data_IF_824243072897
#
_entry.id   IF_824243072897
#
_cell.length_a   1.000
_cell.length_b   1.000
_cell.length_c   1.000
_cell.angle_alpha   90.00
_cell.angle_beta   90.00
_cell.angle_gamma   90.00
#
_symmetry.space_group_name_H-M   'P 1'
#
loop_
_entity.id
_entity.type
_entity.pdbx_description
1 polymer ?
2 polymer ?
3 polymer ?
4 water ?
#
# COMPACT_ATOMS: atom_id res chain seq x y z
N UNK A 1 0.96 17.68 -7.64
CA UNK A 1 0.78 18.11 -9.06
C UNK A 1 0.18 17.04 -9.93
N UNK A 2 0.86 15.90 -10.02
CA UNK A 2 0.39 14.77 -10.82
C UNK A 2 -0.53 13.86 -9.99
N UNK A 3 -1.51 13.25 -10.66
CA UNK A 3 -2.50 12.41 -9.99
C UNK A 3 -2.76 11.10 -10.73
N UNK A 4 -3.25 10.11 -10.00
CA UNK A 4 -3.54 8.80 -10.56
C UNK A 4 -4.74 8.13 -9.90
N UNK A 5 -5.40 7.25 -10.66
CA UNK A 5 -6.41 6.35 -10.11
C UNK A 5 -5.95 4.92 -10.36
N UNK A 6 -6.07 4.08 -9.32
CA UNK A 6 -5.72 2.67 -9.45
C UNK A 6 -6.78 1.79 -8.80
N UNK A 7 -7.12 0.70 -9.48
CA UNK A 7 -7.86 -0.38 -8.86
C UNK A 7 -6.94 -1.59 -8.67
N UNK A 8 -7.08 -2.23 -7.52
CA UNK A 8 -6.26 -3.40 -7.19
C UNK A 8 -7.19 -4.59 -6.93
N UNK A 9 -7.11 -5.61 -7.78
CA UNK A 9 -7.88 -6.84 -7.62
C UNK A 9 -6.97 -7.95 -7.10
N UNK A 10 -7.48 -8.71 -6.13
CA UNK A 10 -6.80 -9.90 -5.63
C UNK A 10 -7.79 -11.06 -5.53
N UNK A 11 -7.46 -12.17 -6.19
CA UNK A 11 -8.25 -13.40 -6.09
C UNK A 11 -7.38 -14.53 -5.56
N UNK A 12 -7.83 -15.16 -4.47
CA UNK A 12 -7.03 -16.20 -3.84
C UNK A 12 -7.81 -17.49 -3.63
N UNK A 13 -7.30 -18.57 -4.20
CA UNK A 13 -7.88 -19.90 -4.01
C UNK A 13 -7.47 -20.48 -2.66
N UNK A 14 -8.29 -21.38 -2.14
CA UNK A 14 -8.10 -21.98 -0.82
C UNK A 14 -8.76 -23.36 -0.77
N UNK A 15 -8.17 -24.35 -1.47
CA UNK A 15 -8.76 -25.69 -1.56
C UNK A 15 -9.15 -26.23 -0.19
N UNK A 16 -10.40 -26.69 -0.08
CA UNK A 16 -10.91 -27.24 1.18
C UNK A 16 -11.48 -26.19 2.14
N UNK A 17 -11.39 -24.92 1.75
CA UNK A 17 -11.86 -23.82 2.60
C UNK A 17 -12.80 -22.87 1.85
N UNK A 18 -13.63 -23.43 0.97
CA UNK A 18 -14.58 -22.65 0.20
C UNK A 18 -14.05 -22.19 -1.14
N UNK A 19 -14.85 -21.36 -1.81
CA UNK A 19 -14.49 -20.81 -3.11
C UNK A 19 -13.45 -19.69 -2.97
N UNK A 20 -12.68 -19.42 -4.04
CA UNK A 20 -11.67 -18.35 -3.97
C UNK A 20 -12.26 -16.99 -3.58
N UNK A 21 -11.53 -16.28 -2.74
CA UNK A 21 -11.94 -14.96 -2.26
C UNK A 21 -11.52 -13.89 -3.27
N UNK A 22 -12.44 -12.96 -3.55
CA UNK A 22 -12.15 -11.82 -4.41
C UNK A 22 -12.24 -10.52 -3.62
N UNK A 23 -11.14 -9.76 -3.64
CA UNK A 23 -11.07 -8.44 -3.01
C UNK A 23 -10.70 -7.40 -4.06
N UNK A 24 -11.44 -6.29 -4.07
CA UNK A 24 -11.11 -5.14 -4.89
C UNK A 24 -11.02 -3.87 -4.04
N UNK A 25 -9.97 -3.09 -4.28
CA UNK A 25 -9.84 -1.77 -3.66
C UNK A 25 -9.52 -0.71 -4.72
N UNK A 26 -9.94 0.52 -4.46
CA UNK A 26 -9.72 1.63 -5.37
C UNK A 26 -8.99 2.77 -4.67
N UNK A 27 -8.02 3.35 -5.38
CA UNK A 27 -7.22 4.44 -4.85
C UNK A 27 -7.22 5.64 -5.80
N UNK A 28 -7.21 6.83 -5.21
CA UNK A 28 -6.80 8.05 -5.90
C UNK A 28 -5.55 8.53 -5.17
N UNK A 29 -4.42 8.52 -5.89
CA UNK A 29 -3.10 8.77 -5.29
C UNK A 29 -2.91 7.83 -4.10
N UNK A 30 -2.64 8.38 -2.91
CA UNK A 30 -2.43 7.56 -1.71
C UNK A 30 -3.69 7.48 -0.83
N UNK A 31 -4.85 7.71 -1.42
CA UNK A 31 -6.12 7.68 -0.71
C UNK A 31 -7.03 6.59 -1.26
N UNK A 32 -7.29 5.56 -0.45
CA UNK A 32 -8.29 4.54 -0.78
C UNK A 32 -9.69 5.14 -0.67
N UNK A 33 -10.55 4.81 -1.63
CA UNK A 33 -11.91 5.35 -1.62
C UNK A 33 -13.06 4.31 -1.70
N UNK A 34 -12.76 3.12 -2.23
CA UNK A 34 -13.75 2.03 -2.28
C UNK A 34 -13.15 0.69 -1.89
N UNK A 35 -14.01 -0.22 -1.44
CA UNK A 35 -13.63 -1.61 -1.20
C UNK A 35 -14.74 -2.58 -1.57
N UNK A 36 -14.35 -3.82 -1.87
CA UNK A 36 -15.28 -4.93 -2.04
C UNK A 36 -14.61 -6.19 -1.54
N UNK A 37 -15.37 -7.01 -0.80
CA UNK A 37 -14.87 -8.29 -0.30
C UNK A 37 -15.97 -9.35 -0.46
N UNK A 38 -15.67 -10.39 -1.23
CA UNK A 38 -16.60 -11.49 -1.46
C UNK A 38 -16.86 -12.32 -0.20
N UNK A 39 -15.98 -12.19 0.79
CA UNK A 39 -16.10 -12.89 2.07
C UNK A 39 -17.02 -12.18 3.07
N UNK A 40 -17.35 -10.92 2.79
CA UNK A 40 -18.24 -10.13 3.66
C UNK A 40 -19.63 -10.76 3.78
N UNK A 41 -20.27 -10.53 4.93
CA UNK A 41 -21.60 -11.08 5.20
C UNK A 41 -22.59 -10.73 4.09
N UNK A 42 -22.59 -9.45 3.69
CA UNK A 42 -23.37 -8.99 2.54
C UNK A 42 -22.43 -8.25 1.59
N UNK A 43 -21.84 -8.98 0.62
CA UNK A 43 -20.84 -8.40 -0.29
C UNK A 43 -21.43 -7.25 -1.10
N UNK A 44 -20.83 -6.07 -0.93
CA UNK A 44 -21.25 -4.85 -1.60
C UNK A 44 -20.09 -3.87 -1.64
N UNK A 45 -20.08 -2.98 -2.63
CA UNK A 45 -19.08 -1.93 -2.70
C UNK A 45 -19.33 -0.91 -1.60
N UNK A 46 -18.31 -0.64 -0.80
CA UNK A 46 -18.44 0.25 0.34
C UNK A 46 -17.52 1.45 0.23
N UNK A 47 -17.99 2.64 0.66
CA UNK A 47 -17.15 3.84 0.68
C UNK A 47 -16.03 3.76 1.71
N UNK A 48 -14.86 4.28 1.36
CA UNK A 48 -13.71 4.31 2.27
C UNK A 48 -13.08 5.71 2.36
N UNK A 49 -13.73 6.68 1.72
CA UNK A 49 -13.35 8.08 1.79
C UNK A 49 -14.62 8.94 1.80
N UNK A 50 -14.65 10.03 2.61
CA UNK A 50 -15.87 10.83 2.75
C UNK A 50 -16.40 11.40 1.42
N UNK A 51 -15.48 11.80 0.54
CA UNK A 51 -15.86 12.46 -0.71
C UNK A 51 -16.53 11.56 -1.76
N UNK A 52 -16.51 10.24 -1.56
CA UNK A 52 -17.16 9.31 -2.48
C UNK A 52 -18.62 9.03 -2.10
N UNK A 53 -18.97 9.33 -0.85
CA UNK A 53 -20.29 9.04 -0.31
C UNK A 53 -21.44 9.72 -1.07
N UNK A 54 -21.13 10.86 -1.69
CA UNK A 54 -22.13 11.66 -2.43
C UNK A 54 -22.60 11.00 -3.73
N UNK A 55 -21.91 9.95 -4.18
CA UNK A 55 -22.30 9.23 -5.39
C UNK A 55 -23.63 8.51 -5.17
N UNK A 56 -24.50 8.58 -6.19
CA UNK A 56 -25.86 8.04 -6.10
C UNK A 56 -25.95 6.52 -6.12
N UNK A 57 -27.15 5.98 -5.82
CA UNK A 57 -27.40 4.53 -5.75
C UNK A 57 -26.98 3.78 -7.02
N UNK A 58 -27.14 4.41 -8.18
CA UNK A 58 -26.75 3.83 -9.47
C UNK A 58 -25.26 3.49 -9.51
N UNK A 59 -24.45 4.42 -9.01
CA UNK A 59 -23.00 4.24 -8.93
C UNK A 59 -22.65 2.99 -8.13
N UNK A 60 -23.20 2.91 -6.90
CA UNK A 60 -22.91 1.82 -5.98
C UNK A 60 -23.43 0.46 -6.47
N UNK A 61 -24.62 0.47 -7.07
CA UNK A 61 -25.18 -0.74 -7.67
C UNK A 61 -24.33 -1.25 -8.83
N UNK A 62 -23.85 -0.32 -9.65
CA UNK A 62 -23.02 -0.67 -10.81
C UNK A 62 -21.66 -1.21 -10.37
N UNK A 63 -21.06 -0.58 -9.36
CA UNK A 63 -19.82 -1.07 -8.76
C UNK A 63 -19.98 -2.50 -8.24
N UNK A 64 -21.01 -2.72 -7.44
CA UNK A 64 -21.31 -4.03 -6.84
C UNK A 64 -21.58 -5.10 -7.91
N UNK A 65 -22.35 -4.76 -8.93
CA UNK A 65 -22.59 -5.67 -10.05
C UNK A 65 -21.27 -6.12 -10.68
N UNK A 66 -20.41 -5.14 -10.98
CA UNK A 66 -19.11 -5.40 -11.60
C UNK A 66 -18.24 -6.31 -10.74
N UNK A 67 -18.13 -6.00 -9.45
CA UNK A 67 -17.30 -6.78 -8.54
C UNK A 67 -17.86 -8.17 -8.24
N UNK A 68 -19.19 -8.28 -8.20
CA UNK A 68 -19.84 -9.59 -8.02
C UNK A 68 -19.60 -10.51 -9.23
N UNK A 69 -19.65 -9.93 -10.43
CA UNK A 69 -19.37 -10.68 -11.66
C UNK A 69 -17.89 -11.04 -11.74
N UNK A 70 -17.02 -10.10 -11.36
CA UNK A 70 -15.58 -10.36 -11.27
C UNK A 70 -15.21 -11.49 -10.31
N UNK A 71 -15.91 -11.57 -9.17
CA UNK A 71 -15.74 -12.67 -8.24
C UNK A 71 -15.87 -14.02 -8.96
N UNK A 72 -16.92 -14.17 -9.75
CA UNK A 72 -17.15 -15.40 -10.51
C UNK A 72 -16.12 -15.58 -11.63
N UNK A 73 -15.84 -14.50 -12.36
CA UNK A 73 -14.88 -14.52 -13.47
C UNK A 73 -13.48 -14.93 -13.00
N UNK A 74 -13.05 -14.38 -11.87
CA UNK A 74 -11.72 -14.67 -11.32
C UNK A 74 -11.59 -16.10 -10.78
N UNK A 75 -12.70 -16.66 -10.31
CA UNK A 75 -12.71 -18.07 -9.88
C UNK A 75 -12.47 -19.00 -11.06
N UNK A 76 -13.12 -18.68 -12.19
CA UNK A 76 -12.90 -19.39 -13.45
C UNK A 76 -11.46 -19.22 -13.93
N UNK A 77 -10.93 -18.00 -13.81
CA UNK A 77 -9.56 -17.70 -14.23
C UNK A 77 -8.52 -18.48 -13.43
N UNK A 78 -8.75 -18.60 -12.12
CA UNK A 78 -7.88 -19.38 -11.25
C UNK A 78 -7.85 -20.86 -11.64
N UNK A 79 -9.01 -21.41 -12.02
CA UNK A 79 -9.11 -22.78 -12.52
C UNK A 79 -8.29 -22.94 -13.80
N UNK A 80 -8.39 -21.95 -14.68
CA UNK A 80 -7.65 -21.94 -15.94
C UNK A 80 -6.13 -21.87 -15.76
N UNK A 81 -5.67 -20.94 -14.93
CA UNK A 81 -4.23 -20.77 -14.68
C UNK A 81 -3.59 -21.97 -14.00
N UNK A 82 -4.33 -22.60 -13.09
CA UNK A 82 -3.92 -23.87 -12.50
C UNK A 82 -3.63 -24.90 -13.59
N UNK A 83 -4.55 -24.98 -14.57
CA UNK A 83 -4.38 -25.87 -15.73
C UNK A 83 -3.21 -25.50 -16.62
N UNK A 84 -2.98 -24.21 -16.83
CA UNK A 84 -1.89 -23.72 -17.68
C UNK A 84 -0.50 -24.15 -17.17
N UNK A 85 -0.40 -24.36 -15.85
CA UNK A 85 0.88 -24.70 -15.22
C UNK A 85 0.93 -26.14 -14.71
N UNK A 86 -0.07 -26.94 -15.07
CA UNK A 86 -0.16 -28.35 -14.67
C UNK A 86 -0.13 -28.52 -13.14
N UNK A 87 -0.78 -27.60 -12.44
CA UNK A 87 -0.81 -27.62 -10.97
C UNK A 87 -2.01 -28.41 -10.47
N UNK A 88 -1.84 -29.06 -9.32
CA UNK A 88 -2.89 -29.85 -8.70
C UNK A 88 -3.97 -28.97 -8.08
N UNK A 89 -5.12 -29.58 -7.78
CA UNK A 89 -6.24 -28.88 -7.13
C UNK A 89 -6.01 -28.63 -5.65
N UNK A 90 -4.85 -29.03 -5.14
CA UNK A 90 -4.57 -29.01 -3.70
C UNK A 90 -3.93 -27.73 -3.18
N UNK A 91 -3.17 -27.04 -4.04
CA UNK A 91 -2.45 -25.84 -3.65
C UNK A 91 -3.26 -24.56 -3.74
N UNK A 92 -2.90 -23.59 -2.91
CA UNK A 92 -3.51 -22.26 -2.94
C UNK A 92 -2.75 -21.36 -3.90
N UNK A 93 -3.49 -20.59 -4.69
CA UNK A 93 -2.89 -19.69 -5.69
C UNK A 93 -3.55 -18.32 -5.73
N UNK A 94 -2.80 -17.33 -6.19
CA UNK A 94 -3.27 -15.94 -6.21
C UNK A 94 -3.12 -15.31 -7.59
N UNK A 95 -4.19 -14.66 -8.06
CA UNK A 95 -4.09 -13.77 -9.22
C UNK A 95 -4.29 -12.34 -8.72
N UNK A 96 -3.39 -11.46 -9.14
CA UNK A 96 -3.49 -10.04 -8.84
C UNK A 96 -3.59 -9.24 -10.14
N UNK A 97 -4.44 -8.24 -10.14
CA UNK A 97 -4.52 -7.31 -11.26
C UNK A 97 -4.55 -5.88 -10.74
N UNK A 98 -3.73 -5.03 -11.35
CA UNK A 98 -3.81 -3.59 -11.10
C UNK A 98 -3.90 -2.83 -12.41
N UNK A 99 -4.82 -1.87 -12.45
CA UNK A 99 -5.01 -1.04 -13.63
C UNK A 99 -5.40 0.38 -13.24
N UNK A 100 -5.19 1.30 -14.16
CA UNK A 100 -5.60 2.69 -13.96
C UNK A 100 -4.84 3.68 -14.80
N UNK A 101 -5.09 4.96 -14.55
CA UNK A 101 -4.60 6.03 -15.39
C UNK A 101 -3.78 7.03 -14.59
N UNK A 102 -2.77 7.61 -15.25
CA UNK A 102 -1.97 8.69 -14.69
C UNK A 102 -2.31 10.01 -15.39
N UNK A 103 -2.39 11.08 -14.60
CA UNK A 103 -2.51 12.43 -15.13
C UNK A 103 -1.28 13.25 -14.75
N UNK A 104 -0.89 14.17 -15.63
CA UNK A 104 0.17 15.12 -15.32
C UNK A 104 -0.39 16.31 -14.54
N UNK A 105 0.42 17.37 -14.37
CA UNK A 105 -0.03 18.56 -13.64
C UNK A 105 -0.92 19.49 -14.47
N UNK A 106 -1.76 18.92 -15.34
CA UNK A 106 -2.67 19.71 -16.18
C UNK A 106 -4.07 19.08 -16.34
N UNK A 107 -4.13 17.75 -16.42
CA UNK A 107 -5.41 17.05 -16.46
C UNK A 107 -5.59 15.91 -17.45
N UNK A 108 -4.82 15.92 -18.54
CA UNK A 108 -4.95 14.91 -19.60
C UNK A 108 -4.19 13.62 -19.27
N UNK A 109 -4.53 12.53 -19.98
CA UNK A 109 -3.91 11.23 -19.76
C UNK A 109 -2.41 11.23 -20.09
N UNK A 110 -1.61 10.87 -19.09
CA UNK A 110 -0.17 10.78 -19.24
C UNK A 110 0.25 9.37 -19.64
N UNK A 111 -0.32 8.38 -18.95
CA UNK A 111 -0.01 6.97 -19.18
C UNK A 111 -1.10 6.08 -18.59
N UNK A 112 -1.40 4.99 -19.30
CA UNK A 112 -2.35 3.99 -18.82
C UNK A 112 -1.67 2.73 -18.36
N UNK A 113 -2.32 1.99 -17.46
CA UNK A 113 -1.74 0.78 -16.87
C UNK A 113 -2.75 -0.36 -16.81
N UNK A 114 -2.27 -1.57 -17.07
CA UNK A 114 -2.99 -2.81 -16.77
C UNK A 114 -1.96 -3.93 -16.68
N UNK A 115 -1.79 -4.46 -15.47
CA UNK A 115 -0.80 -5.48 -15.21
C UNK A 115 -1.38 -6.61 -14.35
N UNK A 116 -0.96 -7.83 -14.64
CA UNK A 116 -1.40 -9.00 -13.90
C UNK A 116 -0.23 -9.84 -13.39
N UNK A 117 -0.43 -10.43 -12.22
CA UNK A 117 0.54 -11.36 -11.65
C UNK A 117 -0.14 -12.64 -11.17
N UNK A 118 0.59 -13.76 -11.29
CA UNK A 118 0.15 -15.04 -10.78
C UNK A 118 1.16 -15.53 -9.75
N UNK A 119 0.68 -15.75 -8.52
CA UNK A 119 1.53 -16.09 -7.38
C UNK A 119 2.70 -15.12 -7.17
N UNK A 120 2.42 -13.84 -7.36
CA UNK A 120 3.42 -12.78 -7.14
C UNK A 120 4.41 -12.57 -8.27
N UNK A 121 4.26 -13.32 -9.35
CA UNK A 121 5.14 -13.22 -10.52
C UNK A 121 4.41 -12.56 -11.68
N UNK A 122 5.06 -11.57 -12.30
CA UNK A 122 4.49 -10.90 -13.48
C UNK A 122 4.05 -11.94 -14.52
N UNK A 123 2.82 -11.79 -14.97
CA UNK A 123 2.16 -12.77 -15.84
C UNK A 123 1.87 -12.18 -17.21
N UNK A 124 1.06 -11.12 -17.23
CA UNK A 124 0.71 -10.42 -18.47
C UNK A 124 0.50 -8.93 -18.19
N UNK A 125 0.94 -8.09 -19.12
CA UNK A 125 0.80 -6.65 -18.98
C UNK A 125 0.42 -5.99 -20.30
N UNK A 126 -0.43 -4.98 -20.22
CA UNK A 126 -0.71 -4.11 -21.35
C UNK A 126 0.48 -3.18 -21.55
N UNK A 127 0.97 -3.12 -22.79
CA UNK A 127 2.08 -2.23 -23.13
C UNK A 127 1.64 -0.77 -23.08
N UNK A 128 2.59 0.15 -23.03
CA UNK A 128 2.28 1.58 -22.91
C UNK A 128 1.45 2.10 -24.07
N UNK A 129 1.57 1.47 -25.24
CA UNK A 129 0.79 1.82 -26.42
C UNK A 129 -0.72 1.50 -26.28
N UNK A 130 -1.07 0.79 -25.20
CA UNK A 130 -2.46 0.41 -24.89
C UNK A 130 -3.12 -0.37 -26.03
N UNK A 131 -2.30 -1.09 -26.79
CA UNK A 131 -2.74 -1.80 -27.98
C UNK A 131 -2.20 -3.22 -28.05
N UNK A 132 -1.05 -3.44 -27.42
CA UNK A 132 -0.37 -4.73 -27.45
C UNK A 132 -0.11 -5.28 -26.05
N UNK A 133 0.23 -6.57 -25.97
CA UNK A 133 0.48 -7.25 -24.70
C UNK A 133 1.91 -7.78 -24.59
N UNK A 134 2.41 -7.83 -23.36
CA UNK A 134 3.64 -8.58 -23.05
C UNK A 134 3.28 -9.75 -22.14
N UNK A 135 3.40 -10.96 -22.69
CA UNK A 135 3.14 -12.20 -21.95
C UNK A 135 4.45 -12.79 -21.42
N UNK A 136 4.46 -13.16 -20.14
CA UNK A 136 5.66 -13.62 -19.46
C UNK A 136 6.15 -15.01 -19.90
N UNK A 137 5.21 -15.87 -20.27
CA UNK A 137 5.54 -17.25 -20.65
C UNK A 137 4.48 -17.86 -21.56
N UNK A 138 4.60 -19.16 -21.84
CA UNK A 138 3.68 -19.87 -22.73
C UNK A 138 2.27 -20.00 -22.16
N UNK A 139 2.16 -19.99 -20.83
CA UNK A 139 0.85 -19.95 -20.17
C UNK A 139 0.15 -18.62 -20.43
N UNK A 140 0.86 -17.52 -20.20
CA UNK A 140 0.33 -16.18 -20.42
C UNK A 140 -0.01 -15.90 -21.89
N UNK A 141 0.63 -16.65 -22.79
CA UNK A 141 0.34 -16.56 -24.23
C UNK A 141 -1.07 -17.03 -24.56
N UNK A 142 -1.59 -17.97 -23.78
CA UNK A 142 -2.98 -18.44 -23.92
C UNK A 142 -3.93 -17.31 -23.52
N UNK A 143 -3.66 -16.70 -22.38
CA UNK A 143 -4.41 -15.54 -21.90
C UNK A 143 -4.40 -14.41 -22.92
N UNK A 144 -3.23 -14.15 -23.51
CA UNK A 144 -3.07 -13.13 -24.54
C UNK A 144 -3.98 -13.38 -25.74
N UNK A 145 -3.99 -14.63 -26.21
CA UNK A 145 -4.80 -15.04 -27.36
C UNK A 145 -6.29 -14.87 -27.07
N UNK A 146 -6.71 -15.20 -25.85
CA UNK A 146 -8.08 -14.97 -25.40
C UNK A 146 -8.43 -13.48 -25.40
N UNK A 147 -7.49 -12.67 -24.91
CA UNK A 147 -7.69 -11.24 -24.76
C UNK A 147 -7.69 -10.48 -26.09
N UNK A 148 -6.95 -11.01 -27.07
CA UNK A 148 -6.96 -10.47 -28.43
C UNK A 148 -8.28 -10.77 -29.13
N UNK A 149 -8.82 -11.96 -28.89
CA UNK A 149 -10.11 -12.37 -29.45
C UNK A 149 -11.26 -11.55 -28.87
N UNK A 150 -11.18 -11.23 -27.58
CA UNK A 150 -12.23 -10.49 -26.88
C UNK A 150 -12.06 -8.96 -26.92
N UNK A 151 -11.09 -8.49 -27.71
CA UNK A 151 -10.82 -7.05 -27.88
C UNK A 151 -10.52 -6.33 -26.57
N UNK A 152 -9.81 -7.00 -25.66
CA UNK A 152 -9.58 -6.48 -24.32
C UNK A 152 -8.74 -5.19 -24.31
N UNK A 153 -7.67 -5.17 -25.09
CA UNK A 153 -6.77 -4.02 -25.18
C UNK A 153 -7.50 -2.77 -25.67
N UNK A 154 -8.41 -2.97 -26.62
CA UNK A 154 -9.22 -1.90 -27.21
C UNK A 154 -10.18 -1.33 -26.17
N UNK A 155 -10.80 -2.22 -25.39
CA UNK A 155 -11.69 -1.84 -24.30
C UNK A 155 -10.95 -1.06 -23.22
N UNK A 156 -9.74 -1.52 -22.90
CA UNK A 156 -8.88 -0.86 -21.92
C UNK A 156 -8.42 0.52 -22.39
N UNK A 157 -8.01 0.63 -23.65
CA UNK A 157 -7.63 1.92 -24.22
C UNK A 157 -8.80 2.92 -24.14
N UNK A 158 -9.99 2.48 -24.51
CA UNK A 158 -11.19 3.32 -24.45
C UNK A 158 -11.46 3.80 -23.01
N UNK A 159 -11.37 2.87 -22.06
CA UNK A 159 -11.57 3.19 -20.64
C UNK A 159 -10.51 4.12 -20.09
N UNK A 160 -9.23 3.79 -20.32
CA UNK A 160 -8.10 4.55 -19.77
C UNK A 160 -8.00 5.97 -20.29
N UNK A 161 -8.35 6.17 -21.57
CA UNK A 161 -8.32 7.50 -22.19
C UNK A 161 -9.59 8.29 -21.90
N UNK A 162 -10.68 7.59 -21.60
CA UNK A 162 -12.00 8.21 -21.41
C UNK A 162 -12.47 8.20 -19.97
N UNK A 163 -13.23 7.17 -19.62
CA UNK A 163 -13.86 7.06 -18.29
C UNK A 163 -12.90 7.15 -17.10
N UNK A 164 -11.73 6.52 -17.21
CA UNK A 164 -10.73 6.56 -16.13
C UNK A 164 -10.35 8.00 -15.80
N UNK A 165 -9.99 8.77 -16.82
CA UNK A 165 -9.60 10.17 -16.67
C UNK A 165 -10.77 11.02 -16.18
N UNK A 166 -11.94 10.84 -16.80
CA UNK A 166 -13.15 11.58 -16.44
C UNK A 166 -13.51 11.43 -14.97
N UNK A 167 -13.51 10.18 -14.48
CA UNK A 167 -13.85 9.87 -13.10
C UNK A 167 -12.78 10.32 -12.10
N UNK A 168 -11.52 10.18 -12.48
CA UNK A 168 -10.41 10.68 -11.66
C UNK A 168 -10.51 12.19 -11.43
N UNK A 169 -10.77 12.94 -12.50
CA UNK A 169 -10.94 14.39 -12.42
C UNK A 169 -12.15 14.78 -11.56
N UNK A 170 -13.21 13.98 -11.66
CA UNK A 170 -14.41 14.18 -10.85
C UNK A 170 -14.09 13.95 -9.36
N UNK A 171 -13.35 12.88 -9.06
CA UNK A 171 -12.97 12.58 -7.68
C UNK A 171 -12.03 13.65 -7.13
N UNK A 172 -11.09 14.10 -7.96
CA UNK A 172 -10.15 15.15 -7.59
C UNK A 172 -10.85 16.48 -7.24
N UNK A 173 -11.93 16.78 -7.94
CA UNK A 173 -12.73 17.99 -7.65
C UNK A 173 -13.59 17.80 -6.40
N UNK A 174 -14.27 16.66 -6.30
CA UNK A 174 -15.11 16.35 -5.14
C UNK A 174 -14.33 16.23 -3.83
N UNK A 175 -13.12 15.69 -3.91
CA UNK A 175 -12.25 15.56 -2.74
C UNK A 175 -11.07 16.51 -2.74
N UNK A 176 -11.23 17.67 -3.36
CA UNK A 176 -10.13 18.63 -3.55
C UNK A 176 -9.48 19.11 -2.25
N UNK A 177 -10.28 19.23 -1.19
CA UNK A 177 -9.79 19.71 0.10
C UNK A 177 -8.83 18.75 0.81
N UNK A 178 -8.81 17.49 0.35
CA UNK A 178 -7.87 16.50 0.87
C UNK A 178 -6.92 15.98 -0.22
N UNK A 179 -7.49 15.57 -1.35
CA UNK A 179 -6.72 14.99 -2.46
C UNK A 179 -5.76 15.98 -3.10
N UNK A 180 -6.19 17.25 -3.19
CA UNK A 180 -5.37 18.30 -3.77
C UNK A 180 -4.83 19.23 -2.69
N UNK A 181 -4.69 18.69 -1.48
CA UNK A 181 -4.06 19.39 -0.36
C UNK A 181 -2.84 18.61 0.09
N UNK A 182 -1.66 19.17 -0.17
CA UNK A 182 -0.42 18.56 0.27
C UNK A 182 -0.07 19.04 1.67
N UNK A 183 0.01 18.10 2.62
CA UNK A 183 0.35 18.42 4.00
C UNK A 183 1.84 18.22 4.20
N UNK A 184 2.56 19.29 4.58
CA UNK A 184 4.01 19.21 4.76
C UNK A 184 4.38 18.32 5.95
N UNK A 185 5.57 17.70 5.92
CA UNK A 185 6.02 16.94 7.08
C UNK A 185 6.38 17.83 8.25
N UNK A 186 6.07 17.37 9.46
CA UNK A 186 6.62 17.96 10.67
C UNK A 186 7.94 17.24 10.89
N UNK A 187 9.03 18.00 10.97
CA UNK A 187 10.38 17.41 10.97
C UNK A 187 11.21 17.79 12.19
N UNK A 188 11.97 16.81 12.68
CA UNK A 188 12.95 17.04 13.76
C UNK A 188 14.07 16.00 13.75
N UNK A 189 15.15 16.30 14.44
CA UNK A 189 16.30 15.40 14.52
C UNK A 189 16.50 14.95 15.97
N UNK A 190 16.59 13.63 16.17
CA UNK A 190 16.86 13.06 17.49
C UNK A 190 18.27 12.49 17.57
N UNK A 191 18.81 12.44 18.77
CA UNK A 191 20.18 12.01 19.02
C UNK A 191 20.17 10.83 19.99
N UNK A 192 20.74 9.71 19.55
CA UNK A 192 20.80 8.49 20.34
C UNK A 192 22.22 7.93 20.40
N UNK A 193 22.91 8.14 21.54
CA UNK A 193 24.25 7.58 21.74
C UNK A 193 24.23 6.05 21.71
N UNK A 194 25.16 5.45 20.97
CA UNK A 194 25.28 3.99 20.90
C UNK A 194 26.50 3.49 21.67
N UNK A 195 27.54 4.31 21.72
CA UNK A 195 28.76 4.03 22.46
C UNK A 195 29.42 5.33 22.92
N UNK A 196 30.65 5.23 23.44
CA UNK A 196 31.38 6.39 23.93
C UNK A 196 31.76 7.40 22.83
N UNK A 197 31.85 6.94 21.59
CA UNK A 197 32.32 7.78 20.50
C UNK A 197 31.52 7.64 19.21
N UNK A 198 30.33 7.05 19.30
CA UNK A 198 29.37 7.03 18.20
C UNK A 198 27.94 7.29 18.67
N UNK A 199 27.16 7.94 17.81
CA UNK A 199 25.76 8.24 18.09
C UNK A 199 24.91 8.19 16.83
N UNK A 200 23.64 7.83 17.00
CA UNK A 200 22.70 7.80 15.90
C UNK A 200 21.94 9.12 15.80
N UNK A 201 21.99 9.72 14.61
CA UNK A 201 21.15 10.86 14.30
C UNK A 201 19.97 10.38 13.47
N UNK A 202 18.76 10.60 13.98
CA UNK A 202 17.55 10.19 13.28
C UNK A 202 16.70 11.37 12.87
N UNK A 203 16.51 11.51 11.57
CA UNK A 203 15.73 12.60 11.00
C UNK A 203 14.28 12.16 10.75
N UNK A 204 13.36 12.79 11.46
CA UNK A 204 11.95 12.42 11.44
C UNK A 204 11.11 13.28 10.50
N UNK A 205 10.18 12.64 9.78
CA UNK A 205 9.17 13.33 8.99
C UNK A 205 7.81 12.73 9.31
N UNK A 206 6.90 13.56 9.80
CA UNK A 206 5.62 13.09 10.35
C UNK A 206 4.43 13.92 9.87
N UNK A 207 3.30 13.25 9.68
CA UNK A 207 2.04 13.92 9.32
C UNK A 207 1.95 14.45 7.90
N UNK A 208 2.72 13.86 6.98
CA UNK A 208 2.74 14.35 5.60
C UNK A 208 1.83 13.58 4.63
N UNK A 209 1.31 14.30 3.65
CA UNK A 209 0.54 13.75 2.54
C UNK A 209 0.84 14.57 1.28
N UNK A 210 1.04 13.90 0.13
CA UNK A 210 1.05 12.45 -0.12
C UNK A 210 2.31 11.74 0.40
N UNK A 211 2.38 10.43 0.18
CA UNK A 211 3.46 9.59 0.69
C UNK A 211 4.84 9.92 0.11
N UNK A 212 4.86 10.44 -1.12
CA UNK A 212 6.12 10.82 -1.79
C UNK A 212 6.92 11.84 -0.97
N UNK A 213 8.16 11.49 -0.68
CA UNK A 213 9.07 12.31 0.13
C UNK A 213 10.52 11.89 -0.13
N UNK A 214 11.43 12.83 0.02
CA UNK A 214 12.86 12.53 -0.02
C UNK A 214 13.51 12.93 1.30
N UNK A 215 14.08 11.94 1.99
CA UNK A 215 14.86 12.16 3.21
C UNK A 215 16.28 11.68 2.98
N UNK A 216 17.25 12.58 3.13
CA UNK A 216 18.66 12.26 2.94
C UNK A 216 19.54 12.86 4.03
N UNK A 217 20.59 12.12 4.40
CA UNK A 217 21.64 12.64 5.29
C UNK A 217 22.88 13.00 4.48
N UNK A 218 23.48 14.14 4.82
CA UNK A 218 24.72 14.58 4.20
C UNK A 218 25.83 14.85 5.22
N UNK A 219 27.05 14.46 4.86
CA UNK A 219 28.24 14.73 5.66
C UNK A 219 29.17 15.62 4.85
N UNK A 220 29.40 16.84 5.35
CA UNK A 220 30.19 17.88 4.64
C UNK A 220 29.57 18.24 3.29
N UNK A 221 28.25 18.14 3.19
CA UNK A 221 27.51 18.44 1.97
C UNK A 221 27.53 17.31 0.94
N UNK A 222 27.85 16.11 1.40
CA UNK A 222 27.92 14.94 0.54
C UNK A 222 26.95 13.85 1.00
N UNK A 223 26.14 13.35 0.07
CA UNK A 223 25.14 12.32 0.36
C UNK A 223 25.74 11.07 1.01
N UNK A 224 25.08 10.59 2.07
CA UNK A 224 25.53 9.42 2.81
C UNK A 224 24.61 8.23 2.53
N UNK A 225 24.33 7.99 1.24
CA UNK A 225 23.36 6.99 0.80
C UNK A 225 23.64 5.59 1.32
N UNK A 226 24.91 5.17 1.28
CA UNK A 226 25.31 3.84 1.73
C UNK A 226 25.25 3.68 3.25
N UNK A 227 25.41 4.78 3.97
CA UNK A 227 25.45 4.75 5.44
C UNK A 227 24.13 5.17 6.11
N UNK A 228 23.13 5.49 5.30
CA UNK A 228 21.82 5.90 5.82
C UNK A 228 20.83 4.74 5.87
N UNK A 229 20.26 4.50 7.06
CA UNK A 229 19.16 3.58 7.21
C UNK A 229 17.84 4.34 6.98
N UNK A 230 17.10 3.94 5.95
CA UNK A 230 15.84 4.57 5.61
C UNK A 230 14.71 3.55 5.72
N UNK A 231 13.81 3.74 6.68
CA UNK A 231 12.65 2.86 6.83
C UNK A 231 11.62 3.16 5.74
N UNK A 232 10.83 2.14 5.42
CA UNK A 232 9.71 2.28 4.50
C UNK A 232 8.73 3.31 5.06
N UNK A 233 8.24 4.18 4.17
CA UNK A 233 7.20 5.14 4.51
C UNK A 233 5.97 4.37 5.00
N UNK A 234 5.41 4.82 6.12
CA UNK A 234 4.36 4.09 6.83
C UNK A 234 3.15 4.98 7.09
N UNK A 235 1.94 4.40 7.02
CA UNK A 235 0.72 5.18 7.28
C UNK A 235 0.51 5.43 8.77
N UNK A 236 0.15 6.67 9.11
CA UNK A 236 -0.14 7.03 10.49
C UNK A 236 -1.53 6.59 10.91
N UNK A 237 -2.41 6.37 9.92
CA UNK A 237 -3.78 5.94 10.17
C UNK A 237 -4.81 7.04 10.01
N UNK A 238 -4.34 8.28 9.88
CA UNK A 238 -5.19 9.45 9.75
C UNK A 238 -5.07 10.08 8.35
N UNK A 239 -4.77 9.24 7.36
CA UNK A 239 -4.46 9.63 5.96
C UNK A 239 -3.00 10.01 5.74
N UNK A 240 -2.31 10.45 6.79
CA UNK A 240 -0.93 10.94 6.65
C UNK A 240 0.10 9.81 6.79
N UNK A 241 1.35 10.15 6.48
CA UNK A 241 2.44 9.18 6.45
C UNK A 241 3.63 9.61 7.32
N UNK A 242 4.46 8.63 7.65
CA UNK A 242 5.66 8.84 8.47
C UNK A 242 6.88 8.21 7.82
N UNK A 243 8.04 8.81 8.04
CA UNK A 243 9.32 8.24 7.59
C UNK A 243 10.46 8.78 8.45
N UNK A 244 11.50 7.97 8.63
CA UNK A 244 12.76 8.47 9.18
C UNK A 244 13.99 7.93 8.47
N UNK A 245 15.07 8.71 8.56
CA UNK A 245 16.38 8.33 8.05
C UNK A 245 17.39 8.49 9.18
N UNK A 246 18.20 7.45 9.40
CA UNK A 246 19.19 7.45 10.47
C UNK A 246 20.60 7.20 9.98
N UNK A 247 21.56 7.89 10.58
CA UNK A 247 22.98 7.72 10.29
C UNK A 247 23.79 7.65 11.59
N UNK A 248 24.75 6.74 11.65
CA UNK A 248 25.64 6.60 12.81
C UNK A 248 26.85 7.51 12.63
N UNK A 249 27.01 8.46 13.56
CA UNK A 249 28.05 9.48 13.46
C UNK A 249 29.09 9.35 14.58
N UNK A 250 30.36 9.72 14.29
CA UNK A 250 31.33 9.84 15.38
C UNK A 250 30.93 10.98 16.32
N UNK A 251 31.05 10.75 17.62
CA UNK A 251 30.70 11.75 18.64
C UNK A 251 31.59 12.98 18.53
N UNK A 252 30.96 14.15 18.54
CA UNK A 252 31.66 15.42 18.37
C UNK A 252 31.63 15.91 16.92
N UNK A 253 31.22 15.04 16.01
CA UNK A 253 31.17 15.37 14.59
C UNK A 253 29.75 15.60 14.07
N UNK A 254 28.79 15.75 15.00
CA UNK A 254 27.37 15.87 14.67
C UNK A 254 27.02 17.04 13.76
N UNK A 255 27.72 18.17 13.92
CA UNK A 255 27.42 19.37 13.15
C UNK A 255 27.90 19.33 11.70
N UNK A 256 28.61 18.27 11.35
CA UNK A 256 29.02 18.03 9.97
C UNK A 256 27.87 17.36 9.19
N UNK A 257 26.82 16.97 9.90
CA UNK A 257 25.70 16.24 9.31
C UNK A 257 24.44 17.09 9.16
N UNK A 258 23.85 17.04 7.97
CA UNK A 258 22.62 17.75 7.68
C UNK A 258 21.59 16.80 7.09
N UNK A 259 20.35 16.92 7.57
CA UNK A 259 19.24 16.20 6.98
C UNK A 259 18.49 17.12 6.02
N UNK A 260 18.14 16.58 4.86
CA UNK A 260 17.43 17.33 3.83
C UNK A 260 16.09 16.69 3.54
N UNK A 261 15.03 17.51 3.56
CA UNK A 261 13.67 17.05 3.37
C UNK A 261 13.05 17.72 2.13
N UNK A 262 12.53 16.89 1.23
CA UNK A 262 11.83 17.37 0.04
C UNK A 262 10.41 16.81 0.02
N UNK A 263 9.42 17.69 0.01
CA UNK A 263 8.01 17.32 -0.03
C UNK A 263 7.17 18.43 -0.66
N UNK A 264 6.10 18.01 -1.34
CA UNK A 264 5.20 18.93 -2.07
C UNK A 264 4.52 19.97 -1.17
N UNK A 265 4.21 19.60 0.07
CA UNK A 265 3.52 20.48 1.01
C UNK A 265 4.37 21.61 1.57
N UNK A 266 5.68 21.54 1.34
CA UNK A 266 6.63 22.54 1.84
C UNK A 266 6.76 23.72 0.88
N UNK A 267 6.82 24.96 1.41
CA UNK A 267 7.12 26.12 0.57
C UNK A 267 8.56 26.09 0.03
N UNK A 268 9.46 25.49 0.82
CA UNK A 268 10.86 25.34 0.42
C UNK A 268 11.43 24.06 1.07
N UNK A 269 12.31 23.34 0.35
CA UNK A 269 13.03 22.19 0.93
C UNK A 269 13.73 22.56 2.23
N UNK A 270 13.72 21.64 3.19
CA UNK A 270 14.26 21.88 4.51
C UNK A 270 15.66 21.33 4.69
N UNK A 271 16.49 22.08 5.41
CA UNK A 271 17.78 21.59 5.89
C UNK A 271 17.75 21.62 7.41
N UNK A 272 17.96 20.46 8.02
CA UNK A 272 17.89 20.32 9.47
C UNK A 272 19.18 19.77 10.05
N UNK A 273 19.48 20.18 11.28
CA UNK A 273 20.61 19.66 12.05
C UNK A 273 20.12 19.26 13.44
N UNK A 274 20.93 18.48 14.15
CA UNK A 274 20.64 18.19 15.55
C UNK A 274 20.87 19.43 16.40
N UNK A 275 19.89 19.74 17.26
CA UNK A 275 19.96 20.88 18.15
C UNK A 275 20.02 20.39 19.60
N UNK A 276 21.23 20.43 20.21
CA UNK A 276 21.46 19.97 21.58
C UNK A 276 20.61 20.74 22.61
N UNK B 1 9.52 -17.71 -4.33
CA UNK B 1 8.05 -17.53 -4.55
C UNK B 1 7.36 -16.80 -3.41
N UNK B 2 7.83 -17.02 -2.19
CA UNK B 2 7.21 -16.43 -1.00
C UNK B 2 8.10 -15.37 -0.35
N UNK B 3 7.47 -14.30 0.13
CA UNK B 3 8.19 -13.18 0.74
C UNK B 3 7.74 -12.96 2.18
N UNK B 4 8.72 -12.77 3.07
CA UNK B 4 8.44 -12.59 4.50
C UNK B 4 8.03 -11.13 4.79
N UNK B 5 7.06 -10.94 5.72
CA UNK B 5 6.62 -9.58 6.03
C UNK B 5 7.67 -8.73 6.76
N UNK B 6 7.77 -7.47 6.33
CA UNK B 6 8.45 -6.43 7.10
C UNK B 6 7.46 -5.93 8.16
N UNK B 7 7.97 -5.62 9.35
CA UNK B 7 7.10 -5.21 10.46
C UNK B 7 7.58 -3.91 11.10
N UNK B 8 6.69 -2.92 11.18
CA UNK B 8 6.95 -1.70 11.94
C UNK B 8 5.88 -1.48 13.00
N UNK B 9 6.32 -1.22 14.23
CA UNK B 9 5.40 -0.94 15.33
C UNK B 9 5.68 0.47 15.84
N UNK B 10 4.63 1.29 15.90
CA UNK B 10 4.77 2.72 16.14
C UNK B 10 3.43 3.35 16.54
N UNK B 11 3.46 4.59 16.99
CA UNK B 11 2.25 5.32 17.34
C UNK B 11 1.90 6.37 16.28
N UNK B 12 0.61 6.67 16.16
CA UNK B 12 0.12 7.69 15.23
C UNK B 12 0.68 9.07 15.56
N UNK B 13 0.66 9.40 16.86
CA UNK B 13 1.14 10.68 17.36
C UNK B 13 2.38 10.45 18.22
N UNK B 14 3.21 11.50 18.42
CA UNK B 14 4.33 11.39 19.36
C UNK B 14 3.84 10.87 20.72
N UNK B 15 4.51 9.85 21.23
CA UNK B 15 4.11 9.18 22.47
C UNK B 15 4.22 10.08 23.69
N UNK B 16 3.11 10.21 24.41
CA UNK B 16 3.07 10.96 25.66
C UNK B 16 2.32 10.16 26.72
N UNK B 17 3.00 9.87 27.83
CA UNK B 17 2.43 9.07 28.92
C UNK B 17 1.18 9.68 29.52
N UNK B 18 0.10 8.91 29.54
CA UNK B 18 -1.18 9.36 30.08
C UNK B 18 -2.09 10.02 29.06
N UNK B 19 -1.63 10.10 27.81
CA UNK B 19 -2.41 10.71 26.74
C UNK B 19 -2.84 9.66 25.71
N UNK B 20 -4.12 9.69 25.35
CA UNK B 20 -4.70 8.75 24.39
C UNK B 20 -4.04 8.88 23.02
N UNK B 21 -3.78 7.74 22.39
CA UNK B 21 -3.08 7.67 21.11
C UNK B 21 -3.58 6.47 20.30
N UNK B 22 -2.93 6.18 19.19
CA UNK B 22 -3.21 4.99 18.39
C UNK B 22 -1.95 4.15 18.23
N UNK B 23 -2.06 2.86 18.50
CA UNK B 23 -0.95 1.92 18.31
C UNK B 23 -1.06 1.26 16.94
N UNK B 24 -0.01 1.41 16.13
CA UNK B 24 0.01 0.88 14.78
C UNK B 24 0.99 -0.28 14.62
N UNK B 25 0.57 -1.29 13.86
CA UNK B 25 1.48 -2.33 13.38
C UNK B 25 1.32 -2.44 11.87
N UNK B 26 2.37 -2.03 11.16
CA UNK B 26 2.38 -2.04 9.71
C UNK B 26 3.15 -3.25 9.19
N UNK B 27 2.42 -4.14 8.51
CA UNK B 27 3.01 -5.32 7.86
C UNK B 27 3.00 -5.13 6.35
N UNK B 28 4.14 -5.37 5.71
CA UNK B 28 4.31 -5.08 4.29
C UNK B 28 5.34 -5.99 3.63
N UNK B 29 5.35 -6.01 2.31
CA UNK B 29 6.33 -6.76 1.53
C UNK B 29 6.18 -8.27 1.58
N UNK B 30 4.98 -8.73 1.93
CA UNK B 30 4.75 -10.17 2.07
C UNK B 30 3.91 -10.79 0.95
N UNK B 31 4.12 -12.09 0.74
CA UNK B 31 3.40 -12.88 -0.25
C UNK B 31 3.57 -14.34 0.16
N UNK B 32 2.48 -15.13 0.20
CA UNK B 32 1.07 -14.82 -0.09
C UNK B 32 0.39 -13.89 0.93
N UNK B 33 -0.88 -13.59 0.69
CA UNK B 33 -1.63 -12.57 1.43
C UNK B 33 -2.10 -12.99 2.83
N UNK B 34 -2.24 -14.30 3.06
CA UNK B 34 -2.68 -14.79 4.37
C UNK B 34 -1.68 -14.42 5.46
N UNK B 35 -2.19 -13.75 6.51
CA UNK B 35 -1.34 -13.25 7.59
C UNK B 35 -2.12 -13.11 8.90
N UNK B 36 -1.45 -13.36 10.01
CA UNK B 36 -2.05 -13.21 11.35
C UNK B 36 -1.32 -12.12 12.10
N UNK B 37 -2.06 -11.09 12.52
CA UNK B 37 -1.48 -9.96 13.24
C UNK B 37 -2.29 -9.63 14.49
N UNK B 38 -1.61 -9.64 15.64
CA UNK B 38 -2.22 -9.23 16.90
C UNK B 38 -1.37 -8.18 17.58
N UNK B 39 -2.04 -7.23 18.23
CA UNK B 39 -1.37 -6.25 19.07
C UNK B 39 -1.41 -6.75 20.51
N UNK B 40 -0.28 -6.65 21.20
CA UNK B 40 -0.15 -7.17 22.56
C UNK B 40 0.07 -6.06 23.59
N UNK B 41 -0.61 -6.19 24.72
CA UNK B 41 -0.34 -5.35 25.89
C UNK B 41 0.19 -6.24 27.01
N UNK B 42 1.45 -6.03 27.37
CA UNK B 42 2.16 -6.85 28.35
C UNK B 42 2.08 -8.35 28.06
N UNK B 43 2.15 -8.69 26.77
CA UNK B 43 2.09 -10.08 26.31
C UNK B 43 0.69 -10.61 26.04
N UNK B 44 -0.33 -9.83 26.41
CA UNK B 44 -1.73 -10.25 26.26
C UNK B 44 -2.36 -9.62 25.01
N UNK B 45 -3.07 -10.44 24.25
CA UNK B 45 -3.72 -10.02 23.00
C UNK B 45 -4.82 -8.98 23.25
N UNK B 46 -4.70 -7.84 22.56
CA UNK B 46 -5.68 -6.76 22.66
C UNK B 46 -6.90 -7.05 21.76
N UNK B 47 -8.09 -6.84 22.32
CA UNK B 47 -9.34 -7.01 21.59
C UNK B 47 -9.68 -5.76 20.77
N UNK B 48 -10.63 -5.90 19.85
CA UNK B 48 -11.14 -4.79 19.03
C UNK B 48 -10.07 -4.08 18.19
N UNK B 49 -9.03 -4.84 17.80
CA UNK B 49 -8.00 -4.32 16.90
C UNK B 49 -8.54 -4.36 15.47
N UNK B 50 -8.46 -3.22 14.80
CA UNK B 50 -8.93 -3.08 13.43
C UNK B 50 -7.77 -3.13 12.43
N UNK B 51 -8.09 -3.34 11.16
CA UNK B 51 -7.09 -3.30 10.10
C UNK B 51 -7.62 -2.69 8.80
N UNK B 52 -6.69 -2.18 7.99
CA UNK B 52 -6.99 -1.65 6.66
C UNK B 52 -7.37 -2.75 5.69
N UNK B 53 -7.91 -2.37 4.54
CA UNK B 53 -8.28 -3.33 3.50
C UNK B 53 -7.04 -3.81 2.76
N UNK B 54 -7.06 -5.08 2.35
CA UNK B 54 -5.93 -5.69 1.65
C UNK B 54 -5.62 -4.99 0.32
N UNK B 55 -4.39 -4.51 0.21
CA UNK B 55 -3.89 -3.91 -1.02
C UNK B 55 -2.47 -4.40 -1.26
N UNK B 56 -1.89 -4.03 -2.40
CA UNK B 56 -0.53 -4.43 -2.73
C UNK B 56 0.31 -3.34 -3.39
N UNK B 57 1.63 -3.48 -3.29
CA UNK B 57 2.57 -2.54 -3.85
C UNK B 57 2.88 -2.86 -5.31
N UNK B 58 3.72 -2.04 -5.95
CA UNK B 58 4.09 -2.23 -7.34
C UNK B 58 4.79 -3.57 -7.62
N UNK B 59 5.48 -4.08 -6.61
CA UNK B 59 6.18 -5.39 -6.71
C UNK B 59 5.27 -6.58 -6.38
N UNK B 60 3.97 -6.32 -6.26
CA UNK B 60 2.92 -7.33 -6.00
C UNK B 60 2.81 -7.78 -4.55
N UNK B 61 3.73 -7.33 -3.70
CA UNK B 61 3.70 -7.70 -2.28
C UNK B 61 2.60 -6.96 -1.54
N UNK B 62 1.97 -7.64 -0.59
CA UNK B 62 0.82 -7.09 0.13
C UNK B 62 1.24 -6.22 1.30
N UNK B 63 0.34 -5.34 1.73
CA UNK B 63 0.53 -4.56 2.94
C UNK B 63 -0.80 -4.34 3.68
N UNK B 64 -0.72 -4.25 5.00
CA UNK B 64 -1.87 -4.03 5.86
C UNK B 64 -1.44 -3.20 7.07
N UNK B 65 -2.34 -2.33 7.52
CA UNK B 65 -2.15 -1.62 8.78
C UNK B 65 -3.12 -2.16 9.84
N UNK B 66 -2.56 -2.62 10.95
CA UNK B 66 -3.36 -3.01 12.11
C UNK B 66 -3.23 -1.94 13.18
N UNK B 67 -4.34 -1.58 13.80
CA UNK B 67 -4.38 -0.44 14.73
C UNK B 67 -5.44 -0.56 15.81
N UNK B 68 -5.14 0.05 16.96
CA UNK B 68 -6.11 0.21 18.05
C UNK B 68 -5.80 1.46 18.86
N UNK B 69 -6.82 2.01 19.52
CA UNK B 69 -6.63 3.11 20.46
C UNK B 69 -5.90 2.57 21.69
N UNK B 70 -4.93 3.34 22.19
CA UNK B 70 -4.21 2.97 23.40
C UNK B 70 -3.67 4.18 24.15
N UNK B 71 -3.44 4.02 25.44
CA UNK B 71 -2.81 5.05 26.26
C UNK B 71 -1.50 4.51 26.81
N UNK B 72 -0.36 5.04 26.32
CA UNK B 72 0.95 4.55 26.72
C UNK B 72 1.32 5.04 28.12
N UNK B 73 2.03 4.17 28.87
CA UNK B 73 2.57 4.54 30.17
C UNK B 73 4.07 4.24 30.19
N UNK B 74 4.70 4.42 31.35
CA UNK B 74 6.12 4.18 31.50
C UNK B 74 6.47 2.69 31.47
N UNK B 75 5.64 1.86 32.13
CA UNK B 75 5.97 0.45 32.34
C UNK B 75 5.23 -0.56 31.46
N UNK B 76 4.10 -0.15 30.88
CA UNK B 76 3.34 -1.02 29.98
C UNK B 76 4.10 -1.30 28.68
N UNK B 77 4.32 -2.58 28.40
CA UNK B 77 5.04 -3.01 27.21
C UNK B 77 4.06 -3.38 26.10
N UNK B 78 4.23 -2.76 24.94
CA UNK B 78 3.41 -3.06 23.77
C UNK B 78 4.22 -3.73 22.67
N UNK B 79 3.59 -4.65 21.95
CA UNK B 79 4.26 -5.41 20.89
C UNK B 79 3.30 -5.80 19.77
N UNK B 80 3.85 -6.32 18.68
CA UNK B 80 3.05 -6.82 17.58
C UNK B 80 3.46 -8.25 17.26
N UNK B 81 2.48 -9.15 17.28
CA UNK B 81 2.69 -10.57 16.99
C UNK B 81 2.22 -10.90 15.58
N UNK B 82 3.17 -11.31 14.72
CA UNK B 82 2.88 -11.59 13.31
C UNK B 82 3.18 -13.04 12.97
N UNK B 83 2.21 -13.72 12.36
CA UNK B 83 2.40 -15.06 11.83
C UNK B 83 2.15 -15.11 10.32
N UNK B 84 3.04 -15.81 9.61
CA UNK B 84 3.00 -15.91 8.16
C UNK B 84 3.61 -17.25 7.75
N UNK B 85 3.25 -17.76 6.57
CA UNK B 85 3.74 -19.05 6.09
C UNK B 85 5.28 -19.11 6.02
N UNK B 86 5.91 -17.96 5.80
CA UNK B 86 7.38 -17.86 5.74
C UNK B 86 8.04 -17.97 7.11
N UNK B 87 7.25 -17.85 8.18
CA UNK B 87 7.79 -17.90 9.53
C UNK B 87 7.49 -19.24 10.21
N UNK B 88 8.53 -19.83 10.82
CA UNK B 88 8.38 -21.10 11.54
C UNK B 88 7.76 -20.88 12.93
N UNK B 89 7.90 -19.67 13.44
CA UNK B 89 7.32 -19.28 14.73
C UNK B 89 6.81 -17.84 14.61
N UNK B 90 5.69 -17.51 15.28
CA UNK B 90 5.20 -16.13 15.29
C UNK B 90 6.29 -15.13 15.71
N UNK B 91 6.39 -14.02 14.99
CA UNK B 91 7.39 -12.99 15.26
C UNK B 91 6.82 -11.89 16.15
N UNK B 92 7.51 -11.63 17.26
CA UNK B 92 7.14 -10.57 18.19
C UNK B 92 8.05 -9.37 17.99
N UNK B 93 7.46 -8.24 17.59
CA UNK B 93 8.20 -6.99 17.46
C UNK B 93 7.69 -6.00 18.50
N UNK B 94 8.57 -5.62 19.42
CA UNK B 94 8.22 -4.71 20.50
C UNK B 94 8.09 -3.26 20.01
N UNK B 95 7.25 -2.49 20.70
CA UNK B 95 7.10 -1.08 20.39
C UNK B 95 8.20 -0.26 21.06
N UNK B 96 8.98 0.42 20.23
CA UNK B 96 10.00 1.36 20.69
C UNK B 96 9.57 2.76 20.26
N UNK B 97 9.36 3.64 21.24
CA UNK B 97 8.86 4.99 20.97
C UNK B 97 9.85 5.90 20.23
N UNK B 98 11.11 5.45 20.15
CA UNK B 98 12.15 6.16 19.40
C UNK B 98 12.31 5.59 17.99
N UNK B 99 11.43 4.67 17.61
CA UNK B 99 11.48 4.00 16.31
C UNK B 99 10.18 4.14 15.52
N UNK C 1 -14.41 5.15 -10.98
CA UNK C 1 -15.31 4.05 -11.39
C UNK C 1 -14.52 2.95 -12.11
N UNK C 2 -14.75 1.68 -11.73
CA UNK C 2 -14.01 0.58 -12.34
C UNK C 2 -14.41 0.35 -13.79
N UNK C 3 -13.56 -0.33 -14.54
CA UNK C 3 -13.89 -0.76 -15.89
C UNK C 3 -14.92 -1.90 -15.81
N UNK C 4 -15.69 -2.08 -16.88
CA UNK C 4 -16.60 -3.22 -17.00
C UNK C 4 -15.84 -4.54 -16.89
N UNK C 5 -16.54 -5.59 -16.50
CA UNK C 5 -15.95 -6.93 -16.39
C UNK C 5 -15.34 -7.33 -17.74
N UNK C 6 -14.03 -7.56 -17.73
CA UNK C 6 -13.30 -7.96 -18.92
C UNK C 6 -13.15 -9.48 -18.96
N UNK C 7 -12.83 -10.01 -20.14
CA UNK C 7 -12.65 -11.45 -20.34
C UNK C 7 -11.73 -12.08 -19.30
N UNK C 8 -12.07 -13.30 -18.90
CA UNK C 8 -11.24 -14.09 -17.98
C UNK C 8 -9.89 -14.48 -18.56
N UNK C 9 -9.03 -15.01 -17.71
CA UNK C 9 -7.66 -15.38 -18.10
C UNK C 9 -7.62 -16.72 -18.84
#
# INVERSE_FOLDING_TARGET
>A
GSHSMRYFYTAMSRPGRGEPRFIAVGYVDDTQFVRFDSDAASPRTEPRAPWIEQEGPEYWDRNTQIFKTNTQTYRESLRNLRGYYNQSEAGSHIIQRMYGCDLGPDGRLLRGHDQSAYDGKDYIALNEDLSSWTAADTAAQITQRKWEAARVAEQLRAYLEGLCVEWLRRYLENGKETLQRADPPKTHVTHHPVSDHEATLRCWALGFYPAEITLTWQRDGEDQTQDTELVETRPAGDRTFQKWAAVVVPSGEEQRYTCHVQHEGLPKPLTLRWEP
>B
IQRTPKIQVYSRHPAENGKSNFLNCYVSGFHPSDIEVDLLKNGERIEKVEHSDLSFSKDWSFYLLYYTEFTPTEKDEYACRVNHVTLSQPKIVKWDRDM
>C
KPIVVLHGY
#
